data_IF_467519545339
#
_entry.id   IF_467519545339
#
_cell.length_a   1.000
_cell.length_b   1.000
_cell.length_c   1.000
_cell.angle_alpha   90.00
_cell.angle_beta   90.00
_cell.angle_gamma   90.00
#
_symmetry.space_group_name_H-M   'P 1'
#
loop_
_entity.id
_entity.type
_entity.pdbx_description
1 polymer ?
#
# COMPACT_ATOMS: atom_id res chain seq x y z
N UNK A 1 13.00 6.61 10.82
CA UNK A 1 11.84 7.91 11.03
C UNK A 1 10.47 6.61 11.63
N UNK A 2 10.54 6.61 12.96
CA UNK A 2 10.05 5.97 13.97
C UNK A 2 8.79 5.98 13.76
N UNK A 3 7.81 5.32 14.00
CA UNK A 3 6.34 5.35 13.93
C UNK A 3 5.76 6.55 14.56
N UNK A 4 6.23 6.45 16.19
CA UNK A 4 6.09 7.68 17.26
C UNK A 4 6.14 9.31 16.65
N UNK A 5 6.71 9.16 15.43
CA UNK A 5 7.03 10.83 14.87
C UNK A 5 5.49 10.67 14.41
N UNK A 6 4.94 9.90 13.70
CA UNK A 6 3.43 10.07 13.35
C UNK A 6 2.49 10.36 14.15
N UNK A 7 2.25 9.25 14.99
CA UNK A 7 1.59 9.27 15.74
C UNK A 7 1.20 10.62 16.83
N UNK A 8 2.74 11.33 16.87
CA UNK A 8 2.33 12.32 17.79
C UNK A 8 2.01 13.54 16.93
N UNK A 9 2.22 13.41 15.48
CA UNK A 9 1.86 15.05 15.08
C UNK A 9 -0.14 14.83 14.32
N UNK A 10 -0.31 13.80 15.10
CA UNK A 10 -1.88 13.43 14.47
C UNK A 10 -2.91 13.61 15.59
N UNK A 11 -2.06 14.01 16.55
CA UNK A 11 -3.07 14.24 17.88
C UNK A 11 -3.45 16.09 17.84
N UNK A 12 -2.65 16.73 16.96
CA UNK A 12 -2.40 18.18 16.88
C UNK A 12 -3.87 18.65 15.46
N UNK A 13 -4.91 18.54 16.28
CA UNK A 13 -6.16 18.86 14.93
C UNK A 13 -5.87 20.19 13.94
N UNK A 14 -4.78 21.05 14.37
CA UNK A 14 -5.00 22.13 13.46
C UNK A 14 -4.09 21.91 12.57
N UNK A 15 -2.85 20.99 12.61
CA UNK A 15 -2.63 20.42 11.36
C UNK A 15 -2.67 19.75 10.57
N UNK A 16 -3.69 18.62 10.51
CA UNK A 16 -4.39 17.47 9.91
C UNK A 16 -5.08 17.86 8.45
N UNK A 17 -4.40 17.59 7.25
CA UNK A 17 -5.53 17.57 6.66
C UNK A 17 -6.90 17.51 6.26
N UNK A 18 -7.36 18.48 5.61
CA UNK A 18 -8.50 18.79 5.83
C UNK A 18 -9.90 16.97 5.98
N UNK A 19 -9.26 16.16 5.27
CA UNK A 19 -9.66 15.16 5.11
C UNK A 19 -9.56 14.12 6.29
N UNK A 20 -8.56 14.32 7.24
CA UNK A 20 -8.04 13.63 8.07
C UNK A 20 -8.89 14.42 9.51
N UNK A 21 -9.36 15.74 9.54
CA UNK A 21 -9.90 16.53 10.51
C UNK A 21 -10.84 15.50 11.72
N UNK A 22 -11.81 15.06 10.93
CA UNK A 22 -12.80 14.56 12.14
C UNK A 22 -12.22 13.67 12.23
N UNK A 23 -11.35 12.17 11.75
CA UNK A 23 -10.71 11.22 11.93
C UNK A 23 -9.47 11.86 13.48
N UNK A 24 -8.89 12.58 13.24
CA UNK A 24 -7.92 13.27 13.67
C UNK A 24 -8.70 13.62 15.48
N UNK A 25 -9.88 14.44 15.29
CA UNK A 25 -10.74 14.87 16.14
C UNK A 25 -11.28 13.79 17.11
N UNK A 26 -11.88 12.69 16.51
CA UNK A 26 -12.08 11.41 17.10
C UNK A 26 -10.79 10.97 17.54
N UNK A 27 -9.79 10.25 16.74
CA UNK A 27 -8.87 9.75 18.10
C UNK A 27 -7.90 10.26 18.93
N UNK A 28 -7.98 12.12 18.61
CA UNK A 28 -7.88 12.63 20.32
C UNK A 28 -8.26 12.53 21.26
N UNK A 29 -9.44 12.33 21.04
CA UNK A 29 -10.80 11.59 22.11
C UNK A 29 -10.45 10.10 22.71
N UNK A 30 -9.62 9.33 21.93
CA UNK A 30 -9.49 7.73 22.44
C UNK A 30 -8.19 7.91 23.24
N UNK A 31 -8.54 7.49 24.64
CA UNK A 31 -7.10 6.59 25.55
C UNK A 31 -6.42 5.64 24.81
N UNK A 32 -4.96 5.60 25.41
CA UNK A 32 -4.26 5.26 25.04
C UNK A 32 -4.72 3.60 24.94
N UNK A 33 -5.03 3.31 26.47
CA UNK A 33 -5.39 1.81 26.29
C UNK A 33 -6.31 1.60 25.46
N UNK A 34 -7.10 2.10 24.73
CA UNK A 34 -8.49 1.96 23.78
C UNK A 34 -7.57 1.56 22.64
N UNK A 35 -6.45 2.36 22.24
CA UNK A 35 -6.03 2.64 20.96
C UNK A 35 -4.93 0.77 21.29
N UNK A 36 -4.12 0.64 22.56
CA UNK A 36 -4.04 -0.73 22.54
C UNK A 36 -4.80 -1.90 22.79
N UNK A 37 -5.86 -1.97 22.93
CA UNK A 37 -6.86 -3.21 22.72
C UNK A 37 -7.42 -3.40 21.40
N UNK A 38 -7.21 -2.07 20.52
CA UNK A 38 -7.30 -2.35 19.14
C UNK A 38 -6.56 -2.90 18.48
N UNK A 39 -5.41 -2.66 18.82
CA UNK A 39 -4.34 -3.44 18.15
C UNK A 39 -4.39 -4.76 18.26
N UNK A 40 -4.15 -5.36 19.80
CA UNK A 40 -4.24 -6.77 20.35
C UNK A 40 -5.23 -7.45 19.62
N UNK A 41 -6.22 -6.49 19.40
CA UNK A 41 -8.12 -7.14 18.69
C UNK A 41 -7.29 -7.71 17.15
N UNK A 42 -6.73 -6.28 16.60
CA UNK A 42 -6.36 -6.46 15.22
C UNK A 42 -5.26 -7.79 15.15
N UNK A 43 -4.25 -7.91 15.90
CA UNK A 43 -3.12 -8.75 15.31
C UNK A 43 -3.81 -9.90 16.08
N UNK A 44 -4.72 -10.68 16.66
CA UNK A 44 -5.20 -11.87 16.74
C UNK A 44 -6.34 -11.63 15.79
N UNK A 45 -7.07 -11.08 15.11
CA UNK A 45 -7.50 -11.31 13.64
C UNK A 45 -6.66 -11.96 12.61
N UNK A 46 -5.67 -10.90 12.28
CA UNK A 46 -4.48 -11.12 11.61
C UNK A 46 -3.89 -13.04 11.67
N UNK A 47 -3.68 -12.81 12.60
CA UNK A 47 -3.57 -14.51 13.02
C UNK A 47 -4.60 -15.84 13.09
N UNK A 48 -5.90 -15.38 13.16
CA UNK A 48 -6.84 -16.10 13.01
C UNK A 48 -7.22 -16.16 11.56
N UNK A 49 -7.24 -15.54 10.31
CA UNK A 49 -7.86 -15.28 9.31
C UNK A 49 -6.07 -16.01 8.37
N UNK A 50 -4.96 -16.30 9.24
CA UNK A 50 -3.72 -16.80 8.24
C UNK A 50 -3.17 -15.86 8.03
N UNK A 51 -3.06 -14.35 7.54
CA UNK A 51 -2.46 -13.61 6.73
C UNK A 51 -1.02 -13.79 7.83
N UNK A 52 -0.60 -14.65 7.10
CA UNK A 52 1.12 -14.51 7.87
C UNK A 52 2.30 -14.48 6.58
N UNK A 53 3.13 -13.66 6.30
CA UNK A 53 4.69 -14.34 5.66
C UNK A 53 5.42 -15.30 5.48
N UNK A 54 6.01 -15.67 5.05
CA UNK A 54 7.30 -16.53 4.85
C UNK A 54 8.45 -15.76 4.85
N UNK A 55 9.29 -15.37 6.10
CA UNK A 55 10.67 -15.01 6.23
C UNK A 55 11.63 -15.66 5.58
N UNK A 56 12.20 -15.64 4.05
CA UNK A 56 13.16 -16.63 3.42
C UNK A 56 14.73 -15.38 4.54
N UNK A 57 15.08 -16.95 5.16
CA UNK A 57 16.63 -16.14 5.49
C UNK A 57 16.85 -16.65 6.70
N UNK A 58 16.34 -16.69 7.78
CA UNK A 58 16.59 -17.62 9.14
C UNK A 58 16.32 -19.66 8.65
N UNK A 59 17.06 -20.00 9.37
CA UNK A 59 16.99 -21.69 9.78
C UNK A 59 15.81 -21.91 10.39
N UNK A 60 14.53 -21.93 10.06
CA UNK A 60 13.87 -22.16 10.96
C UNK A 60 12.79 -21.15 10.27
N UNK A 61 11.78 -21.79 9.89
CA UNK A 61 10.66 -20.87 8.68
C UNK A 61 9.65 -20.72 10.02
N UNK A 62 10.02 -19.31 10.46
CA UNK A 62 8.85 -19.16 11.55
C UNK A 62 8.21 -18.02 11.10
N UNK A 63 7.00 -18.42 10.80
CA UNK A 63 5.50 -17.56 9.78
C UNK A 63 5.43 -16.57 10.78
N UNK A 64 5.46 -14.92 10.59
CA UNK A 64 5.54 -13.59 10.89
C UNK A 64 4.09 -13.19 10.69
N UNK A 65 2.85 -12.65 11.43
CA UNK A 65 2.08 -12.06 11.22
C UNK A 65 2.42 -10.60 10.67
N UNK A 66 1.82 -10.49 9.51
CA UNK A 66 2.13 -9.00 8.67
C UNK A 66 1.43 -7.63 9.38
N UNK A 67 2.31 -6.63 9.66
CA UNK A 67 2.14 -5.96 10.90
C UNK A 67 1.09 -5.19 10.26
N UNK A 68 -0.15 -4.99 11.16
CA UNK A 68 -1.23 -4.04 11.30
C UNK A 68 -1.48 -2.69 11.40
N UNK A 69 -1.83 -1.59 10.74
CA UNK A 69 -2.13 -0.25 11.13
C UNK A 69 -3.42 0.21 11.64
N UNK A 70 -3.71 0.42 12.84
CA UNK A 70 -4.86 0.54 12.97
C UNK A 70 -5.45 1.89 12.79
N UNK A 71 -4.86 3.03 12.22
CA UNK A 71 -4.64 4.42 11.58
C UNK A 71 -4.89 4.09 10.33
N UNK A 72 -5.95 4.84 9.59
CA UNK A 72 -5.90 4.15 8.27
C UNK A 72 -5.57 5.41 7.60
N UNK A 73 -5.16 5.00 6.39
CA UNK A 73 -4.80 5.47 5.30
C UNK A 73 -6.18 6.59 4.48
N UNK A 74 -6.55 7.63 4.77
CA UNK A 74 -7.96 8.44 4.10
C UNK A 74 -7.62 9.20 2.96
N UNK A 75 -8.30 8.86 1.53
CA UNK A 75 -8.09 9.11 0.66
C UNK A 75 -9.44 9.93 0.13
N UNK A 76 -9.21 11.09 -0.08
CA UNK A 76 -10.68 11.58 -0.76
C UNK A 76 -11.39 10.64 -2.12
N UNK A 77 -12.39 10.84 -2.11
CA UNK A 77 -13.13 10.64 -3.42
C UNK A 77 -12.44 10.86 -4.85
N UNK A 78 -12.30 12.00 -4.63
CA UNK A 78 -12.01 13.09 -6.43
C UNK A 78 -10.40 12.33 -6.36
N UNK A 79 -9.84 12.14 -5.32
CA UNK A 79 -8.58 11.52 -5.67
C UNK A 79 -8.31 10.07 -5.59
N UNK A 80 -9.21 9.13 -5.12
CA UNK A 80 -9.19 7.73 -5.20
C UNK A 80 -9.62 7.78 -6.91
N UNK A 81 -10.40 8.58 -7.53
CA UNK A 81 -11.36 8.58 -8.68
C UNK A 81 -9.67 8.63 -9.91
N UNK A 82 -8.76 9.74 -9.60
CA UNK A 82 -7.85 10.11 -10.70
C UNK A 82 -7.27 8.68 -10.37
N UNK A 83 -6.52 8.26 -9.15
CA UNK A 83 -5.56 7.27 -8.95
C UNK A 83 -6.46 6.10 -9.66
N UNK A 84 -7.60 5.65 -9.58
CA UNK A 84 -8.27 4.54 -9.89
C UNK A 84 -8.17 4.72 -11.67
N UNK A 85 -8.47 5.93 -12.17
CA UNK A 85 -8.80 5.93 -14.23
C UNK A 85 -6.91 5.87 -14.47
N UNK A 86 -6.29 6.05 -13.60
CA UNK A 86 -4.75 6.38 -14.06
C UNK A 86 -3.67 4.85 -13.60
N UNK A 87 -4.54 4.19 -12.77
CA UNK A 87 -3.99 3.19 -12.52
C UNK A 87 -4.88 1.84 -13.65
N UNK A 88 -6.29 2.37 -13.93
CA UNK A 88 -6.70 1.70 -14.77
C UNK A 88 -6.03 1.60 -16.14
N UNK A 89 -5.62 2.39 -16.95
CA UNK A 89 -5.36 3.33 -18.26
C UNK A 89 -3.52 2.30 -17.58
N UNK A 90 -2.93 2.14 -16.73
CA UNK A 90 -1.50 1.83 -16.50
C UNK A 90 -1.66 0.59 -16.89
N UNK A 91 -2.21 -0.24 -16.40
CA UNK A 91 -2.08 -2.00 -15.83
C UNK A 91 -2.83 -2.13 -17.13
N UNK A 92 -3.79 -1.64 -18.37
CA UNK A 92 -4.35 -2.05 -19.63
C UNK A 92 -2.91 -2.22 -20.29
N UNK A 93 -2.16 -0.43 -20.43
CA UNK A 93 -1.34 -0.04 -21.13
C UNK A 93 -0.04 -1.49 -21.13
N UNK A 94 0.04 -1.64 -19.79
CA UNK A 94 1.53 -3.04 -19.49
C UNK A 94 0.59 -4.43 -19.91
N UNK A 95 -0.16 -4.19 -20.20
CA UNK A 95 -0.52 -5.84 -20.75
C UNK A 95 -0.76 -5.84 -21.94
N UNK A 96 -1.08 -5.04 -22.71
CA UNK A 96 -1.09 -5.10 -23.80
C UNK A 96 0.01 -4.69 -24.44
N UNK A 97 1.35 -4.44 -23.67
CA UNK A 97 3.02 -4.21 -23.82
C UNK A 97 3.11 -5.28 -24.04
N UNK A 98 3.23 -5.90 -22.92
CA UNK A 98 3.30 -7.61 -22.35
C UNK A 98 3.07 -8.25 -23.72
N UNK A 99 1.63 -8.46 -23.80
CA UNK A 99 1.23 -9.18 -24.99
C UNK A 99 1.69 -8.89 -26.56
N UNK A 100 2.14 -7.83 -26.91
CA UNK A 100 2.77 -7.18 -28.04
C UNK A 100 4.28 -8.01 -28.00
N UNK A 101 4.93 -7.66 -26.66
CA UNK A 101 6.46 -7.91 -26.79
C UNK A 101 6.54 -9.36 -26.95
N UNK A 102 5.54 -10.30 -26.52
CA UNK A 102 5.76 -11.74 -26.30
C UNK A 102 5.04 -12.38 -27.72
N UNK A 103 4.56 -11.70 -28.35
CA UNK A 103 4.00 -12.13 -30.19
C UNK A 103 4.67 -11.27 -31.14
N UNK A 104 3.95 -10.43 -31.84
CA UNK A 104 4.03 -9.29 -33.09
C UNK A 104 4.78 -8.86 -32.88
N UNK A 105 4.97 -7.91 -31.37
CA UNK A 105 6.48 -7.15 -31.39
C UNK A 105 6.31 -5.85 -31.95
N UNK A 106 5.24 -5.43 -32.30
CA UNK A 106 4.53 -4.21 -33.02
C UNK A 106 5.31 -2.85 -32.35
N UNK A 107 5.33 -2.78 -31.02
CA UNK A 107 5.96 -1.74 -30.43
C UNK A 107 7.45 -1.40 -30.59
N UNK A 108 8.31 -2.40 -30.86
CA UNK A 108 9.80 -2.70 -30.91
C UNK A 108 9.86 -2.53 -32.45
N UNK A 109 9.10 -2.81 -33.33
CA UNK A 109 9.13 -2.88 -34.74
C UNK A 109 8.96 -1.54 -35.60
N UNK A 110 8.41 -0.56 -34.78
CA UNK A 110 8.09 0.74 -34.93
C UNK A 110 9.01 1.19 -33.99
N UNK A 111 9.71 1.27 -33.72
CA UNK A 111 11.22 2.05 -32.83
C UNK A 111 10.79 2.66 -31.22
N UNK A 112 9.17 2.76 -31.05
CA UNK A 112 8.74 3.34 -29.74
C UNK A 112 9.51 2.67 -29.00
N UNK A 113 10.05 1.69 -28.80
CA UNK A 113 10.94 1.32 -27.59
C UNK A 113 11.99 0.77 -28.01
N UNK A 114 13.44 0.83 -27.73
CA UNK A 114 14.44 0.21 -28.27
C UNK A 114 14.38 -1.27 -28.03
N UNK A 115 14.62 -2.17 -28.73
CA UNK A 115 14.71 -3.56 -28.64
C UNK A 115 15.82 -4.12 -27.82
N UNK A 116 17.03 -3.65 -27.30
CA UNK A 116 17.51 -3.88 -27.22
C UNK A 116 17.67 -4.16 -24.91
N UNK A 117 16.13 -2.72 -24.93
CA UNK A 117 15.79 -2.65 -23.20
C UNK A 117 15.41 -4.08 -22.54
N UNK A 118 14.67 -4.46 -24.08
CA UNK A 118 13.56 -5.63 -23.42
C UNK A 118 14.13 -6.89 -23.85
N UNK A 119 14.65 -7.18 -25.02
CA UNK A 119 15.35 -8.24 -25.05
C UNK A 119 16.46 -8.88 -24.65
N UNK A 120 17.20 -8.08 -23.71
CA UNK A 120 18.61 -8.62 -22.99
C UNK A 120 18.29 -7.93 -21.87
N UNK A 121 17.26 -7.73 -21.13
CA UNK A 121 16.85 -7.46 -19.50
C UNK A 121 17.33 -8.92 -18.59
N UNK A 122 18.33 -8.76 -17.92
CA UNK A 122 18.73 -9.60 -17.43
C UNK A 122 18.61 -9.32 -15.68
#
# INVERSE_FOLDING_TARGET
MALDDLERDFKNSTLARPHYKQFSQWLSQQGDQYLSARREEADLMFRRVGITFAVYGESGGTERTIPFDIVPRIFPASEWSRLETGLRQRVTALNMFLHDVYHEQHILKAGVIPKEQVINNA
#
